data_IF_494698467124
#
_entry.id   IF_494698467124
#
_cell.length_a   1.000
_cell.length_b   1.000
_cell.length_c   1.000
_cell.angle_alpha   90.00
_cell.angle_beta   90.00
_cell.angle_gamma   90.00
#
_symmetry.space_group_name_H-M   'P 1'
#
loop_
_entity.id
_entity.type
_entity.pdbx_description
1 polymer ?
#
# COMPACT_ATOMS: atom_id res chain seq x y z
N UNK A 1 6.06 18.05 -8.39
CA UNK A 1 6.32 16.90 -7.37
C UNK A 1 5.78 15.44 -8.14
N UNK A 2 6.82 14.10 -8.44
CA UNK A 2 6.19 13.42 -8.75
C UNK A 2 5.41 12.45 -7.78
N UNK A 3 3.86 12.52 -7.80
CA UNK A 3 3.39 11.70 -6.64
C UNK A 3 3.06 10.37 -7.51
N UNK A 4 3.38 9.49 -6.16
CA UNK A 4 2.96 7.84 -7.05
C UNK A 4 1.88 7.51 -5.69
N UNK A 5 0.68 6.90 -6.02
CA UNK A 5 0.11 6.36 -5.56
C UNK A 5 -0.07 4.38 -5.52
N UNK A 6 0.13 3.78 -4.60
CA UNK A 6 -0.33 2.30 -5.33
C UNK A 6 -1.17 1.80 -4.18
N UNK A 7 -1.56 1.02 -4.86
CA UNK A 7 -3.29 0.29 -4.03
C UNK A 7 -2.69 -1.06 -3.81
N UNK A 8 -2.80 -1.38 -2.64
CA UNK A 8 -2.66 -2.81 -2.10
C UNK A 8 -3.23 -3.69 -1.77
N UNK A 9 -3.45 -5.06 -1.78
CA UNK A 9 -4.36 -5.62 -1.27
C UNK A 9 -3.63 -6.05 -0.11
N UNK A 10 -4.56 -6.11 1.41
CA UNK A 10 -3.72 -6.34 2.38
C UNK A 10 -4.79 -7.73 2.89
N UNK A 11 -3.92 -8.62 2.89
CA UNK A 11 -4.80 -9.75 3.89
C UNK A 11 -3.98 -10.54 4.96
N UNK A 12 -4.86 -10.12 6.24
CA UNK A 12 -5.11 -9.77 7.64
C UNK A 12 -5.32 -10.96 8.54
N UNK A 13 -4.77 -10.99 9.49
CA UNK A 13 -5.89 -11.92 10.62
C UNK A 13 -5.66 -11.23 12.03
N UNK A 14 -6.26 -11.02 13.08
CA UNK A 14 -6.36 -11.12 14.24
C UNK A 14 -5.80 -11.91 15.08
N UNK A 15 -5.86 -12.90 14.66
CA UNK A 15 -5.40 -14.05 15.78
C UNK A 15 -5.45 -15.73 14.82
N UNK A 16 -3.89 -16.53 15.02
CA UNK A 16 -3.93 -17.63 13.99
C UNK A 16 -5.03 -18.75 13.53
N UNK A 17 -6.29 -18.67 14.95
CA UNK A 17 -8.01 -18.92 14.69
C UNK A 17 -8.64 -18.67 13.70
N UNK A 18 -8.36 -17.63 13.79
CA UNK A 18 -9.39 -16.46 13.05
C UNK A 18 -9.38 -16.55 11.85
N UNK A 19 -10.63 -16.04 10.79
CA UNK A 19 -10.59 -16.16 9.23
C UNK A 19 -9.41 -15.00 8.76
N UNK A 20 -9.23 -15.41 7.96
CA UNK A 20 -8.49 -14.36 6.99
C UNK A 20 -9.19 -13.06 6.17
N UNK A 21 -8.92 -12.16 7.07
CA UNK A 21 -9.61 -11.08 6.13
C UNK A 21 -9.10 -10.17 5.13
N UNK A 22 -9.55 -9.15 4.30
CA UNK A 22 -9.22 -8.44 3.55
C UNK A 22 -9.49 -7.13 3.69
N UNK A 23 -8.33 -6.62 3.32
CA UNK A 23 -8.50 -4.75 2.72
C UNK A 23 -7.47 -4.34 2.01
N UNK A 24 -8.31 -3.27 1.44
CA UNK A 24 -6.84 -2.05 0.40
C UNK A 24 -6.58 -1.00 1.34
N UNK A 25 -5.07 -0.94 0.66
CA UNK A 25 -4.60 0.26 1.70
C UNK A 25 -4.15 0.94 0.10
N UNK A 26 -4.04 2.33 0.37
CA UNK A 26 -3.08 3.29 -0.44
C UNK A 26 -1.52 3.53 0.25
N UNK A 27 -1.01 3.50 -0.59
CA UNK A 27 0.45 3.73 -0.37
C UNK A 27 0.59 4.64 -1.60
N UNK A 28 1.48 6.31 -0.70
CA UNK A 28 1.74 6.95 -1.16
C UNK A 28 3.80 7.48 -1.64
N UNK A 29 3.80 7.54 -2.41
CA UNK A 29 5.26 7.96 -2.72
C UNK A 29 5.94 8.97 -3.31
N UNK A 30 6.76 9.47 -2.97
CA UNK A 30 7.16 10.32 -4.19
C UNK A 30 8.35 10.21 -4.90
N UNK A 31 8.39 8.66 -5.06
CA UNK A 31 9.11 7.94 -6.00
C UNK A 31 8.59 6.66 -6.39
N UNK A 32 8.92 6.36 -7.56
CA UNK A 32 8.67 5.42 -8.63
C UNK A 32 9.06 3.58 -7.80
N UNK A 33 8.57 3.14 -7.41
CA UNK A 33 8.92 2.02 -6.34
C UNK A 33 8.39 0.83 -7.09
N UNK A 34 8.85 0.09 -7.14
CA UNK A 34 8.83 -1.27 -7.57
C UNK A 34 7.52 -2.72 -6.95
N UNK A 35 6.36 -3.37 -7.02
CA UNK A 35 5.91 -4.08 -7.04
C UNK A 35 6.31 -4.64 -5.50
N UNK A 36 7.67 -5.45 -5.30
CA UNK A 36 8.30 -5.73 -4.16
C UNK A 36 8.75 -4.74 -3.37
N UNK A 37 9.08 -3.79 -3.35
CA UNK A 37 8.98 -2.30 -2.34
C UNK A 37 7.92 -1.95 -1.57
N UNK A 38 7.01 -1.77 -2.61
CA UNK A 38 5.69 -1.46 -1.67
C UNK A 38 5.20 -2.53 -0.75
N UNK A 39 5.13 -3.88 -1.58
CA UNK A 39 4.84 -5.00 -0.26
C UNK A 39 5.77 -4.95 0.84
N UNK A 40 6.61 -5.13 0.77
CA UNK A 40 7.88 -4.77 2.07
C UNK A 40 7.56 -3.59 2.59
N UNK A 41 7.13 -2.28 2.14
CA UNK A 41 6.89 -1.36 3.05
C UNK A 41 5.78 -1.66 3.81
N UNK A 42 4.43 -1.95 3.48
CA UNK A 42 3.25 -2.60 3.87
C UNK A 42 3.46 -3.39 4.80
N UNK A 43 4.53 -4.41 5.12
CA UNK A 43 4.76 -5.12 5.86
C UNK A 43 5.65 -4.98 7.21
N UNK A 44 6.31 -3.68 6.74
CA UNK A 44 7.21 -2.87 7.92
C UNK A 44 6.25 -2.14 8.42
N UNK A 45 5.36 -1.15 7.72
CA UNK A 45 4.45 -0.58 9.17
C UNK A 45 3.01 -0.92 9.21
N UNK A 46 2.88 -2.25 8.77
CA UNK A 46 1.72 -2.50 9.16
C UNK A 46 1.20 -2.22 10.91
N UNK A 47 1.86 -2.70 11.69
CA UNK A 47 2.03 -2.77 13.16
C UNK A 47 1.98 -1.50 13.27
N UNK A 48 3.17 -0.38 12.69
CA UNK A 48 3.32 1.17 12.94
C UNK A 48 1.95 1.54 12.95
N UNK A 49 0.77 1.11 12.21
CA UNK A 49 -0.21 2.41 11.76
C UNK A 49 -1.25 1.74 13.29
N UNK A 50 -1.30 2.69 13.92
CA UNK A 50 -2.31 2.45 15.21
C UNK A 50 -3.76 1.62 14.68
N UNK A 51 -4.40 1.67 13.71
CA UNK A 51 -5.32 1.60 13.27
C UNK A 51 -5.34 -0.44 13.42
N UNK A 52 -4.41 -0.50 13.16
CA UNK A 52 -4.31 -1.94 13.17
C UNK A 52 -3.18 -2.92 13.99
N UNK A 53 -3.34 -2.20 14.91
CA UNK A 53 -2.64 -2.94 15.90
C UNK A 53 -2.88 -4.11 16.03
N UNK A 54 -2.28 -5.10 16.47
CA UNK A 54 -2.71 -6.68 16.93
C UNK A 54 -3.38 -7.70 15.71
N UNK A 55 -3.58 -6.73 14.37
CA UNK A 55 -3.77 -7.59 13.30
C UNK A 55 -2.31 -7.75 13.01
N UNK A 56 -1.80 -9.32 11.99
CA UNK A 56 -1.02 -9.96 11.84
C UNK A 56 -1.32 -10.42 10.11
N UNK A 57 -0.27 -9.32 9.68
CA UNK A 57 -0.31 -9.61 7.86
C UNK A 57 0.22 -10.92 7.05
N UNK A 58 -0.72 -11.09 6.43
CA UNK A 58 -0.57 -12.73 5.68
C UNK A 58 0.35 -12.52 4.49
N UNK A 59 -0.15 -11.24 3.95
CA UNK A 59 0.24 -11.15 2.48
C UNK A 59 0.10 -9.85 2.37
N UNK A 60 0.77 -9.21 1.48
CA UNK A 60 0.67 -8.14 0.65
C UNK A 60 0.45 -8.30 -0.72
N UNK A 61 -0.09 -7.65 -2.18
CA UNK A 61 -0.18 -7.36 -3.18
C UNK A 61 -0.45 -6.32 -3.52
N UNK A 62 0.59 -5.52 -4.59
CA UNK A 62 0.08 -4.57 -5.38
C UNK A 62 -0.96 -5.08 -6.48
N UNK A 63 -1.77 -4.02 -6.50
CA UNK A 63 -2.98 -4.02 -7.32
C UNK A 63 -2.88 -2.93 -8.72
N UNK A 64 -2.71 -2.14 -8.17
CA UNK A 64 -2.30 -0.97 -9.29
C UNK A 64 -1.42 0.10 -8.65
N UNK A 65 -1.09 0.89 -9.33
CA UNK A 65 0.31 2.00 -9.42
C UNK A 65 -0.29 3.20 -10.13
N UNK A 66 -0.80 4.22 -9.49
CA UNK A 66 -0.66 5.59 -10.03
C UNK A 66 0.42 6.47 -9.91
N UNK A 67 0.90 7.36 -11.25
CA UNK A 67 1.52 8.12 -11.21
C UNK A 67 0.97 9.68 -11.70
N UNK A 68 1.03 10.71 -10.77
CA UNK A 68 0.36 12.19 -11.06
C UNK A 68 1.67 12.59 -12.01
N UNK A 69 1.12 13.36 -12.77
CA UNK A 69 2.20 13.62 -13.74
C UNK A 69 1.55 15.66 -13.68
N UNK A 70 2.50 16.32 -12.83
CA UNK A 70 1.55 17.23 -12.82
C UNK A 70 2.48 18.51 -14.29
N UNK A 71 2.23 18.25 -15.33
CA UNK A 71 2.70 18.79 -16.25
C UNK A 71 1.65 18.71 -17.53
N UNK A 72 -0.02 19.26 -17.48
CA UNK A 72 -0.75 19.82 -18.37
C UNK A 72 -0.62 21.55 -18.62
N UNK A 73 0.83 22.33 -18.92
CA UNK A 73 0.49 23.37 -18.92
C UNK A 73 0.09 23.39 -20.80
N UNK A 74 -1.52 24.09 -20.74
CA UNK A 74 -2.31 24.30 -22.07
C UNK A 74 -0.61 25.00 -22.66
N UNK A 75 -0.82 23.82 -24.22
CA UNK A 75 0.01 24.96 -25.18
C UNK A 75 -1.10 26.02 -26.08
N UNK A 76 -0.87 27.43 -25.40
CA UNK A 76 -1.38 28.38 -26.39
C UNK A 76 -0.90 28.42 -27.83
#
# INVERSE_FOLDING_TARGET
SEEYMFKVRAKFRTAPDEPIQERFVNIPSDRAMTPAEVEAEVFERWNDWERYAGEELESANVIAGYHRIDELEPED
#
